data_IF_326028482331
#
_entry.id   IF_326028482331
#
_cell.length_a   1.000
_cell.length_b   1.000
_cell.length_c   1.000
_cell.angle_alpha   90.00
_cell.angle_beta   90.00
_cell.angle_gamma   90.00
#
_symmetry.space_group_name_H-M   'P 1'
#
loop_
_entity.id
_entity.type
_entity.pdbx_description
1 polymer ?
#
# COMPACT_ATOMS: atom_id res chain seq x y z
N UNK A 1 43.76 12.91 0.48
CA UNK A 1 43.41 12.33 1.54
C UNK A 1 42.72 13.70 2.08
N UNK A 2 41.43 13.93 1.69
CA UNK A 2 40.43 14.56 1.77
C UNK A 2 39.34 14.32 1.16
N UNK A 3 38.43 13.50 0.88
CA UNK A 3 37.41 13.11 0.14
C UNK A 3 36.98 12.24 0.84
N UNK A 4 36.92 11.78 2.35
CA UNK A 4 35.93 11.08 3.01
C UNK A 4 35.25 11.80 4.24
N UNK A 5 34.96 12.97 4.04
CA UNK A 5 34.09 13.74 4.73
C UNK A 5 32.95 13.84 4.34
N UNK A 6 32.56 14.07 3.09
CA UNK A 6 31.63 14.00 2.28
C UNK A 6 30.58 12.88 1.97
N UNK A 7 29.23 12.85 1.95
CA UNK A 7 28.14 11.79 1.38
C UNK A 7 27.97 12.10 -0.19
N UNK A 8 28.45 11.25 -0.97
CA UNK A 8 27.45 11.43 -2.56
C UNK A 8 25.75 10.86 -2.11
N UNK A 9 25.25 12.14 -2.46
CA UNK A 9 23.63 11.85 -2.06
C UNK A 9 22.93 12.38 -3.91
N UNK A 10 22.33 10.73 -4.81
CA UNK A 10 21.66 11.03 -5.39
C UNK A 10 20.03 11.17 -5.22
N UNK A 11 19.71 12.04 -5.77
CA UNK A 11 17.94 12.04 -5.40
C UNK A 11 17.44 11.60 -7.46
N UNK A 12 16.60 10.80 -7.25
CA UNK A 12 16.02 10.53 -8.21
C UNK A 12 14.36 10.49 -8.56
N UNK A 13 13.57 10.87 -9.37
CA UNK A 13 12.58 10.53 -9.60
C UNK A 13 11.73 11.80 -9.50
N UNK A 14 10.53 12.25 -8.46
CA UNK A 14 10.28 14.00 -9.13
C UNK A 14 10.92 15.11 -8.55
N UNK A 15 12.44 14.72 -8.59
CA UNK A 15 13.31 16.17 -8.80
C UNK A 15 14.83 14.76 -9.13
N UNK A 16 15.43 15.52 -9.95
CA UNK A 16 16.92 14.91 -9.70
C UNK A 16 17.81 16.01 -9.50
N UNK A 17 18.69 15.33 -8.37
CA UNK A 17 20.07 16.29 -7.77
C UNK A 17 20.70 15.02 -7.84
N UNK A 18 22.40 15.89 -7.74
CA UNK A 18 23.63 14.80 -6.94
C UNK A 18 24.23 15.71 -6.52
N UNK A 19 24.06 15.87 -5.28
CA UNK A 19 25.04 16.33 -4.24
C UNK A 19 25.93 15.83 -3.63
N UNK A 20 27.04 16.23 -2.98
CA UNK A 20 28.09 16.38 -2.22
C UNK A 20 28.09 17.19 -1.08
N UNK A 21 27.93 16.34 0.19
CA UNK A 21 26.96 17.14 1.25
C UNK A 21 27.91 16.43 1.96
N UNK A 22 28.76 17.47 3.39
CA UNK A 22 29.25 17.06 4.07
C UNK A 22 28.69 16.00 5.33
N UNK A 23 29.13 14.86 5.77
CA UNK A 23 28.71 14.04 6.56
C UNK A 23 28.10 14.59 8.26
N UNK A 24 28.53 15.39 8.38
CA UNK A 24 27.63 16.23 9.94
C UNK A 24 26.74 17.04 9.59
N UNK A 25 25.90 16.84 8.23
CA UNK A 25 25.08 17.68 8.16
C UNK A 25 23.35 17.38 8.30
N UNK A 26 23.80 16.12 8.50
CA UNK A 26 22.53 15.20 9.29
C UNK A 26 22.93 14.71 10.28
N UNK A 27 22.38 14.22 11.52
CA UNK A 27 22.59 13.61 12.63
C UNK A 27 22.12 12.05 11.90
N UNK A 28 21.06 12.09 11.62
CA UNK A 28 20.73 10.58 11.27
C UNK A 28 20.44 10.61 10.03
N UNK A 29 19.91 9.10 9.19
CA UNK A 29 19.64 9.11 7.84
C UNK A 29 18.41 9.53 7.64
N UNK A 30 17.51 9.20 9.39
CA UNK A 30 15.91 9.78 8.94
C UNK A 30 15.76 11.80 8.70
N UNK A 31 16.31 12.15 9.75
CA UNK A 31 17.02 13.58 9.06
C UNK A 31 16.89 14.03 7.55
N UNK A 32 17.75 13.37 7.20
CA UNK A 32 18.13 13.61 5.61
C UNK A 32 17.23 13.17 4.59
N UNK A 33 16.59 12.09 4.68
CA UNK A 33 15.19 11.51 4.23
C UNK A 33 14.08 12.27 4.58
N UNK A 34 13.55 12.92 5.58
CA UNK A 34 12.42 14.05 5.79
C UNK A 34 12.98 15.14 5.31
N UNK A 35 13.87 16.06 4.97
CA UNK A 35 14.65 16.90 4.44
C UNK A 35 13.87 17.07 2.67
N UNK A 36 14.74 16.03 2.22
CA UNK A 36 14.35 15.86 0.91
C UNK A 36 12.73 15.29 0.68
N UNK A 37 11.84 14.30 1.48
CA UNK A 37 10.40 14.76 1.99
C UNK A 37 9.84 15.67 1.32
N UNK A 38 10.40 16.89 2.12
CA UNK A 38 9.94 17.74 2.57
C UNK A 38 10.19 18.49 1.08
N UNK A 39 11.60 18.79 0.40
CA UNK A 39 11.89 19.35 -1.09
C UNK A 39 11.34 18.93 -1.88
N UNK A 40 11.06 17.95 -2.28
CA UNK A 40 10.74 16.99 -3.34
C UNK A 40 8.90 16.87 -3.41
N UNK A 41 8.24 17.19 -2.30
CA UNK A 41 6.85 16.71 -2.21
C UNK A 41 6.62 15.03 -2.41
N UNK A 42 7.72 14.25 -2.45
CA UNK A 42 7.25 12.93 -2.78
C UNK A 42 7.12 12.29 -1.68
N UNK A 43 7.10 11.00 -2.20
CA UNK A 43 7.10 9.45 -1.34
C UNK A 43 7.95 8.48 -1.40
N UNK A 44 9.24 8.60 -0.48
CA UNK A 44 10.65 7.33 -1.10
C UNK A 44 9.70 6.28 -0.98
N UNK A 45 10.71 5.95 -2.35
CA UNK A 45 10.07 4.68 -2.51
C UNK A 45 11.24 3.82 -3.45
N UNK A 46 12.95 4.49 -3.02
CA UNK A 46 13.47 3.17 -3.10
C UNK A 46 14.86 4.04 -2.55
N UNK A 47 15.64 3.21 -1.46
CA UNK A 47 16.90 3.59 -1.11
C UNK A 47 17.83 2.86 -1.45
N UNK A 48 19.11 3.28 -1.79
CA UNK A 48 20.54 2.48 -1.96
C UNK A 48 21.35 3.07 -1.20
N UNK A 49 22.63 2.38 -0.70
CA UNK A 49 23.43 2.92 -0.02
C UNK A 49 24.68 1.88 -0.53
N UNK A 50 25.76 2.35 -1.09
CA UNK A 50 27.03 2.01 -1.82
C UNK A 50 26.51 1.02 -2.63
N UNK A 51 25.79 1.43 -3.84
CA UNK A 51 25.01 0.51 -4.28
C UNK A 51 24.07 -0.73 -3.95
N UNK A 52 24.19 -0.12 -2.77
CA UNK A 52 23.39 -2.23 -2.35
C UNK A 52 22.04 -1.25 -1.77
N UNK A 53 20.81 -2.08 -2.73
CA UNK A 53 19.82 -1.66 -2.22
C UNK A 53 19.10 -2.06 -0.94
N UNK A 54 18.03 -1.61 -0.47
CA UNK A 54 17.77 -1.14 0.92
C UNK A 54 16.05 -1.50 0.61
N UNK A 55 15.90 -2.75 1.23
CA UNK A 55 14.05 -2.63 0.92
C UNK A 55 13.44 -1.73 1.83
N UNK A 56 12.64 -1.09 1.81
CA UNK A 56 11.53 -0.10 2.51
C UNK A 56 11.18 -0.58 4.17
N UNK A 57 11.22 -1.93 4.19
CA UNK A 57 10.25 -2.63 5.41
C UNK A 57 11.52 -2.38 6.69
N UNK A 58 13.03 -2.50 6.02
CA UNK A 58 14.37 -2.14 6.74
C UNK A 58 14.94 -0.31 7.41
N UNK A 59 13.93 -0.04 6.99
CA UNK A 59 13.82 1.41 7.29
C UNK A 59 14.16 1.82 8.67
N UNK A 60 12.75 1.28 9.33
CA UNK A 60 13.20 1.84 10.63
C UNK A 60 14.39 1.12 11.57
N UNK A 61 14.85 0.40 10.64
CA UNK A 61 16.54 -0.78 11.31
C UNK A 61 17.88 0.68 10.95
N UNK A 62 17.49 1.33 9.82
CA UNK A 62 18.41 2.40 9.61
C UNK A 62 18.66 3.45 9.83
N UNK A 63 17.10 3.92 10.05
CA UNK A 63 16.89 5.87 10.64
C UNK A 63 17.39 6.41 11.27
N UNK A 64 17.74 5.86 12.27
CA UNK A 64 18.97 6.23 13.22
C UNK A 64 19.96 5.77 13.20
N UNK A 65 20.86 5.60 11.72
CA UNK A 65 22.29 5.67 11.25
C UNK A 65 22.47 7.01 11.43
N UNK A 66 23.65 7.38 12.02
CA UNK A 66 24.75 8.08 11.27
C UNK A 66 25.60 8.38 9.90
N UNK A 67 26.13 9.21 9.34
CA UNK A 67 27.33 8.54 8.31
C UNK A 67 28.73 9.18 9.15
N UNK A 68 29.25 8.17 8.36
CA UNK A 68 31.00 8.32 8.42
C UNK A 68 31.73 9.06 7.84
N UNK A 69 31.31 9.23 6.39
CA UNK A 69 31.56 9.73 5.11
C UNK A 69 32.15 8.84 4.00
N UNK A 70 32.32 9.01 3.23
CA UNK A 70 32.50 8.38 1.63
C UNK A 70 31.17 7.44 1.38
N UNK A 71 29.92 7.59 1.54
CA UNK A 71 29.34 6.78 1.24
C UNK A 71 28.36 7.92 0.10
N UNK A 72 27.96 6.78 -0.52
CA UNK A 72 27.14 6.94 -1.76
C UNK A 72 25.71 6.68 -1.71
N UNK A 73 24.97 7.34 -1.37
CA UNK A 73 23.50 7.16 -0.78
C UNK A 73 22.30 7.76 -2.02
N UNK A 74 21.87 6.75 -2.25
CA UNK A 74 20.64 7.39 -3.83
C UNK A 74 19.52 6.97 -3.22
N UNK A 75 18.18 7.98 -3.23
CA UNK A 75 17.02 7.89 -2.71
C UNK A 75 16.09 8.54 -4.04
N UNK A 76 14.96 7.76 -4.21
CA UNK A 76 14.43 7.71 -5.62
C UNK A 76 12.76 8.33 -4.47
N UNK A 77 12.48 9.51 -5.49
CA UNK A 77 11.23 9.93 -4.62
C UNK A 77 10.03 9.97 -5.66
N UNK A 78 9.14 9.09 -5.52
CA UNK A 78 7.73 8.86 -6.69
C UNK A 78 6.63 9.74 -6.45
N UNK A 79 5.58 10.67 -7.24
CA UNK A 79 4.75 11.54 -6.76
C UNK A 79 3.64 10.68 -6.04
N UNK A 80 3.20 11.45 -4.88
CA UNK A 80 2.14 10.50 -3.95
C UNK A 80 0.82 10.40 -5.19
N UNK A 81 0.60 11.16 -6.11
CA UNK A 81 -0.29 10.34 -7.06
C UNK A 81 -0.03 9.03 -7.55
N UNK A 82 1.46 9.08 -8.30
CA UNK A 82 1.64 7.79 -9.15
C UNK A 82 1.62 6.94 -8.07
N UNK A 83 2.60 6.50 -7.08
CA UNK A 83 1.89 5.74 -6.05
C UNK A 83 0.40 5.53 -5.61
N UNK A 84 -0.20 6.60 -5.37
CA UNK A 84 -1.82 6.47 -5.37
C UNK A 84 -2.04 5.07 -7.03
N UNK A 85 -2.23 5.92 -8.09
CA UNK A 85 -2.13 5.24 -9.01
C UNK A 85 -1.72 3.17 -9.26
N UNK A 86 -0.47 2.94 -8.26
CA UNK A 86 0.31 2.10 -8.69
C UNK A 86 -0.86 1.18 -7.47
N UNK A 87 -1.02 1.44 -6.56
CA UNK A 87 -1.71 0.92 -5.43
C UNK A 87 -2.99 0.61 -5.85
N UNK A 88 -3.94 1.51 -6.55
CA UNK A 88 -5.29 1.44 -7.21
C UNK A 88 -5.02 0.07 -7.90
N UNK A 89 -3.94 -0.05 -9.26
CA UNK A 89 -3.85 -0.90 -9.94
C UNK A 89 -3.62 -2.38 -9.61
N UNK A 90 -2.67 -2.25 -8.55
CA UNK A 90 -2.16 -3.26 -7.70
C UNK A 90 -3.75 -4.13 -6.79
N UNK A 91 -4.69 -3.31 -6.61
CA UNK A 91 -6.16 -3.23 -5.83
C UNK A 91 -6.95 -4.01 -6.44
N UNK A 92 -7.16 -3.51 -7.84
CA UNK A 92 -7.89 -4.02 -8.76
C UNK A 92 -7.01 -5.82 -9.05
N UNK A 93 -6.08 -5.72 -9.13
CA UNK A 93 -5.80 -6.93 -9.35
C UNK A 93 -5.69 -8.09 -8.37
N UNK A 94 -5.43 -7.39 -7.08
CA UNK A 94 -5.95 -8.29 -5.95
C UNK A 94 -7.33 -9.09 -5.93
N UNK A 95 -8.64 -7.64 -6.51
CA UNK A 95 -10.24 -8.05 -6.63
C UNK A 95 -9.78 -9.36 -7.39
N UNK A 96 -9.62 -9.01 -8.82
CA UNK A 96 -9.29 -10.46 -9.84
C UNK A 96 -8.86 -11.43 -9.19
N UNK A 97 -7.68 -11.77 -8.52
CA UNK A 97 -7.63 -12.76 -8.23
C UNK A 97 -8.24 -13.59 -7.10
N UNK A 98 -8.65 -12.83 -5.97
CA UNK A 98 -9.75 -13.27 -4.95
C UNK A 98 -10.85 -13.95 -6.35
N UNK A 99 -11.08 -13.10 -6.81
CA UNK A 99 -13.07 -13.58 -7.29
C UNK A 99 -12.58 -15.05 -8.10
N UNK A 100 -11.81 -14.77 -8.97
CA UNK A 100 -11.19 -16.59 -9.35
C UNK A 100 -10.51 -17.25 -8.88
N UNK A 101 -10.49 -17.58 -7.33
CA UNK A 101 -10.60 -18.09 -6.36
C UNK A 101 -11.50 -18.44 -4.85
N UNK A 102 -13.00 -18.08 -5.41
CA UNK A 102 -14.08 -17.71 -4.76
C UNK A 102 -14.58 -19.01 -4.37
N UNK A 103 -14.74 -19.88 -5.63
CA UNK A 103 -14.83 -21.39 -5.41
C UNK A 103 -14.29 -21.91 -4.68
N UNK A 104 -12.59 -22.17 -4.64
CA UNK A 104 -11.93 -22.94 -4.05
C UNK A 104 -12.08 -22.19 -2.16
N UNK A 105 -11.90 -20.74 -2.09
CA UNK A 105 -12.21 -20.26 -0.61
C UNK A 105 -13.71 -21.06 -0.44
N UNK A 106 -14.21 -20.52 -0.90
CA UNK A 106 -15.92 -21.83 -0.41
C UNK A 106 -15.69 -22.91 -0.12
N UNK A 107 -14.97 -23.45 -0.54
CA UNK A 107 -14.56 -24.96 -0.71
C UNK A 107 -14.01 -25.76 0.76
N UNK A 108 -12.71 -24.78 0.54
CA UNK A 108 -11.51 -25.10 1.72
C UNK A 108 -13.05 -24.80 3.39
N UNK A 109 -13.54 -23.64 3.11
CA UNK A 109 -14.16 -22.85 4.09
C UNK A 109 -15.26 -24.05 4.76
N UNK A 110 -16.43 -24.38 4.08
CA UNK A 110 -17.08 -25.60 3.51
C UNK A 110 -16.76 -26.95 4.58
N UNK A 111 -15.30 -27.33 4.10
CA UNK A 111 -14.45 -28.54 5.03
C UNK A 111 -13.82 -28.09 6.07
N UNK A 112 -13.88 -26.94 6.46
CA UNK A 112 -13.04 -26.76 7.33
C UNK A 112 -11.92 -26.79 8.16
N UNK A 113 -11.12 -26.67 6.89
CA UNK A 113 -9.99 -26.84 6.52
C UNK A 113 -8.83 -25.66 7.20
N UNK A 114 -7.72 -25.89 7.59
CA UNK A 114 -6.33 -24.91 7.95
C UNK A 114 -6.62 -23.96 6.83
N UNK A 115 -6.65 -24.21 5.88
CA UNK A 115 -6.25 -23.22 4.65
C UNK A 115 -7.69 -22.47 4.22
N UNK A 116 -8.59 -23.15 4.33
CA UNK A 116 -9.78 -22.39 4.39
C UNK A 116 -9.22 -21.01 5.34
N UNK A 117 -9.82 -21.12 6.28
CA UNK A 117 -9.69 -20.01 7.56
C UNK A 117 -8.10 -19.30 6.90
N UNK A 118 -7.00 -19.81 7.02
CA UNK A 118 -5.55 -18.75 6.29
C UNK A 118 -6.40 -17.83 5.01
N UNK A 119 -7.08 -18.49 3.83
CA UNK A 119 -7.55 -17.61 2.86
C UNK A 119 -8.53 -16.18 3.58
N UNK A 120 -9.41 -16.69 3.91
CA UNK A 120 -10.54 -15.89 4.70
C UNK A 120 -9.66 -14.64 5.73
N UNK A 121 -8.53 -15.07 6.26
CA UNK A 121 -8.01 -14.09 7.02
C UNK A 121 -7.21 -13.23 5.94
N UNK A 122 -6.84 -14.24 5.11
CA UNK A 122 -6.14 -13.02 4.03
C UNK A 122 -6.91 -12.03 3.51
N UNK A 123 -8.36 -12.30 3.00
CA UNK A 123 -8.98 -11.66 2.42
C UNK A 123 -9.67 -10.59 3.41
N UNK A 124 -9.50 -10.92 4.24
CA UNK A 124 -9.66 -9.55 5.40
C UNK A 124 -9.00 -8.43 5.19
N UNK A 125 -7.46 -8.94 6.07
CA UNK A 125 -6.52 -7.95 5.80
C UNK A 125 -6.70 -7.78 4.18
N UNK A 126 -6.93 -7.97 3.08
CA UNK A 126 -6.82 -7.95 1.67
C UNK A 126 -8.13 -6.55 1.71
N UNK A 127 -8.87 -6.87 2.54
CA UNK A 127 -10.21 -5.69 2.45
C UNK A 127 -9.74 -4.58 2.80
N UNK A 128 -9.25 -4.08 4.05
CA UNK A 128 -8.62 -3.51 5.28
C UNK A 128 -7.77 -2.91 3.82
N UNK A 129 -6.57 -3.46 3.31
CA UNK A 129 -6.17 -2.74 2.23
C UNK A 129 -6.44 -2.31 1.21
N UNK A 130 -7.78 -2.33 1.14
CA UNK A 130 -8.54 -1.94 -0.41
C UNK A 130 -9.22 -0.28 0.48
N UNK A 131 -9.55 -0.54 1.81
CA UNK A 131 -10.17 0.56 2.34
C UNK A 131 -9.03 1.36 2.71
N UNK A 132 -7.92 1.18 3.44
CA UNK A 132 -6.57 2.04 3.46
C UNK A 132 -6.36 2.78 1.62
N UNK A 133 -6.40 2.00 0.24
CA UNK A 133 -6.29 2.99 -0.39
C UNK A 133 -7.01 3.84 -0.97
N UNK A 134 -9.07 3.59 -0.41
CA UNK A 134 -9.55 4.48 -0.81
C UNK A 134 -9.63 5.62 -0.16
N UNK A 135 -9.18 5.78 1.48
CA UNK A 135 -8.85 6.80 1.65
C UNK A 135 -7.57 7.52 1.80
N UNK A 136 -7.16 7.11 1.54
CA UNK A 136 -5.13 7.32 0.98
C UNK A 136 -5.88 8.11 -0.19
N UNK A 137 -6.22 7.47 -1.22
CA UNK A 137 -7.06 8.48 -2.31
C UNK A 137 -7.82 9.69 -2.65
N UNK A 138 -8.68 9.55 -1.17
CA UNK A 138 -10.13 10.33 -0.69
C UNK A 138 -9.10 11.80 -0.03
N UNK A 139 -8.22 10.94 1.07
CA UNK A 139 -7.39 12.46 1.51
C UNK A 139 -6.83 13.19 0.97
N UNK A 140 -6.28 12.57 -0.20
CA UNK A 140 -5.14 13.18 -1.47
C UNK A 140 -5.82 14.20 -2.35
N UNK A 141 -6.82 13.16 -3.04
CA UNK A 141 -7.70 14.20 -4.05
C UNK A 141 -9.20 15.18 -3.44
N UNK A 142 -8.87 14.98 -2.25
CA UNK A 142 -10.12 16.11 -1.45
C UNK A 142 -11.42 16.17 -2.26
N UNK A 143 -11.65 15.19 -2.93
CA UNK A 143 -13.19 14.54 -3.62
C UNK A 143 -13.16 13.54 -3.13
N UNK A 144 -14.98 13.37 -3.32
CA UNK A 144 -16.27 12.43 -2.96
C UNK A 144 -16.29 11.73 -4.28
N UNK A 145 -15.57 10.26 -4.38
CA UNK A 145 -15.75 9.55 -5.25
C UNK A 145 -16.64 8.27 -5.38
N UNK A 146 -17.15 8.08 -4.29
CA UNK A 146 -17.94 7.07 -3.65
C UNK A 146 -19.08 7.61 -2.67
N UNK A 147 -20.11 7.27 -2.36
CA UNK A 147 -20.76 7.63 -1.36
C UNK A 147 -20.52 6.51 0.12
N UNK A 148 -20.54 6.87 0.97
CA UNK A 148 -20.87 6.18 2.31
C UNK A 148 -22.00 5.00 2.61
N UNK A 149 -22.82 5.44 1.60
CA UNK A 149 -24.33 4.26 1.57
C UNK A 149 -24.00 2.98 0.60
N UNK A 150 -22.76 3.18 -0.08
CA UNK A 150 -22.62 2.48 -0.98
C UNK A 150 -21.29 1.00 -0.11
N UNK A 151 -21.03 1.20 0.85
CA UNK A 151 -20.54 0.25 1.89
C UNK A 151 -21.64 -0.21 3.08
N UNK A 152 -22.43 0.06 2.67
CA UNK A 152 -23.68 -0.52 3.62
C UNK A 152 -24.11 -1.79 3.08
N UNK A 153 -23.91 -2.23 1.83
CA UNK A 153 -23.99 -3.95 1.70
C UNK A 153 -22.80 -4.85 2.54
N UNK A 154 -21.64 -3.87 1.44
CA UNK A 154 -20.19 -4.67 2.22
C UNK A 154 -20.57 -4.85 3.68
N UNK A 155 -20.73 -3.84 4.88
CA UNK A 155 -20.88 -4.30 6.14
C UNK A 155 -21.37 -4.94 6.09
N UNK A 156 -22.71 -5.46 5.86
CA UNK A 156 -23.96 -6.27 6.63
C UNK A 156 -22.96 -7.82 5.34
N UNK A 157 -22.45 -8.12 4.81
CA UNK A 157 -21.60 -9.21 4.20
C UNK A 157 -20.86 -9.77 5.16
N UNK A 158 -19.96 -8.69 5.58
CA UNK A 158 -18.93 -8.77 6.58
C UNK A 158 -18.90 -9.62 8.04
N UNK A 159 -20.41 -8.63 8.20
CA UNK A 159 -21.32 -8.81 9.58
C UNK A 159 -21.86 -10.17 9.42
N UNK A 160 -22.07 -10.40 8.62
CA UNK A 160 -22.60 -12.05 8.28
C UNK A 160 -21.63 -12.88 8.28
N UNK A 161 -20.11 -12.87 7.54
CA UNK A 161 -19.49 -13.77 7.60
C UNK A 161 -19.04 -14.05 9.19
N UNK A 162 -18.82 -12.86 9.80
CA UNK A 162 -17.87 -12.54 11.35
C UNK A 162 -19.14 -13.37 12.14
N UNK A 163 -20.18 -13.44 11.90
CA UNK A 163 -21.44 -14.24 13.03
C UNK A 163 -21.29 -15.74 12.52
N UNK A 164 -21.49 -16.48 11.23
CA UNK A 164 -21.42 -17.81 10.64
C UNK A 164 -20.03 -18.15 11.03
N UNK A 165 -19.25 -17.38 11.12
CA UNK A 165 -17.49 -17.78 12.04
C UNK A 165 -17.84 -17.77 13.37
N UNK A 166 -18.26 -16.99 13.94
CA UNK A 166 -18.35 -17.03 15.03
C UNK A 166 -19.33 -18.23 15.46
N UNK A 167 -20.45 -18.61 15.19
CA UNK A 167 -21.13 -19.46 15.18
C UNK A 167 -20.90 -21.17 14.53
N UNK A 168 -19.46 -21.32 13.88
CA UNK A 168 -18.73 -22.43 13.43
C UNK A 168 -20.01 -22.73 12.42
N UNK A 169 -20.63 -22.45 11.64
CA UNK A 169 -21.54 -22.51 11.16
C UNK A 169 -21.03 -22.27 9.33
N UNK A 170 -20.13 -23.62 9.22
CA UNK A 170 -19.51 -23.29 7.92
C UNK A 170 -20.35 -23.34 7.05
N UNK A 171 -21.44 -24.24 6.67
CA UNK A 171 -22.54 -24.00 5.01
C UNK A 171 -22.98 -23.02 5.20
N UNK A 172 -23.52 -21.86 5.97
CA UNK A 172 -23.45 -20.49 5.86
C UNK A 172 -22.67 -19.51 5.04
N UNK A 173 -21.56 -20.08 5.86
CA UNK A 173 -19.95 -18.73 5.93
C UNK A 173 -19.44 -19.78 4.32
N UNK A 174 -19.79 -20.71 3.51
CA UNK A 174 -19.49 -21.09 2.44
C UNK A 174 -20.64 -20.61 1.32
N UNK A 175 -21.74 -20.25 1.74
CA UNK A 175 -22.57 -19.97 0.83
C UNK A 175 -22.81 -18.05 0.74
N UNK A 176 -22.00 -17.39 1.65
CA UNK A 176 -21.97 -16.03 1.68
C UNK A 176 -20.54 -15.89 0.72
N UNK A 177 -19.63 -16.49 0.46
CA UNK A 177 -18.48 -16.84 0.06
C UNK A 177 -18.99 -16.94 -1.37
N UNK A 178 -20.03 -17.71 -1.45
CA UNK A 178 -19.67 -18.40 -2.85
C UNK A 178 -21.15 -17.42 -3.65
N UNK A 179 -22.10 -16.81 -3.21
CA UNK A 179 -22.84 -16.04 -3.65
C UNK A 179 -23.03 -14.48 -3.62
N UNK A 180 -22.56 -14.27 -2.11
CA UNK A 180 -22.72 -12.89 -1.96
C UNK A 180 -21.12 -11.98 -2.12
N UNK A 181 -19.90 -12.60 -2.04
CA UNK A 181 -18.74 -12.06 -1.88
C UNK A 181 -18.81 -11.38 -3.35
N UNK A 182 -19.11 -11.83 -4.35
CA UNK A 182 -19.00 -10.90 -5.72
C UNK A 182 -19.27 -9.77 -5.59
N UNK A 183 -20.66 -9.67 -4.87
CA UNK A 183 -21.20 -8.04 -4.36
C UNK A 183 -20.00 -7.02 -3.95
N UNK A 184 -19.41 -7.51 -2.95
CA UNK A 184 -19.00 -6.76 -2.09
C UNK A 184 -17.48 -6.71 -3.04
N UNK A 185 -16.52 -7.52 -3.92
CA UNK A 185 -15.47 -7.17 -5.08
C UNK A 185 -16.10 -6.14 -5.60
N UNK A 186 -17.05 -6.69 -6.54
CA UNK A 186 -17.92 -5.67 -7.22
C UNK A 186 -17.91 -3.80 -6.76
N UNK A 187 -18.22 -3.82 -5.70
CA UNK A 187 -18.38 -2.60 -4.82
C UNK A 187 -17.05 -1.86 -4.30
N UNK A 188 -16.26 -2.39 -4.38
CA UNK A 188 -15.10 -2.20 -3.84
C UNK A 188 -14.20 -1.76 -5.46
N UNK A 189 -14.59 -2.69 -6.42
CA UNK A 189 -14.17 -2.34 -7.70
C UNK A 189 -14.58 -1.00 -8.78
N UNK A 190 -15.54 -0.75 -8.14
CA UNK A 190 -16.52 0.53 -8.98
C UNK A 190 -15.75 1.63 -7.94
N UNK A 191 -15.34 1.63 -6.73
CA UNK A 191 -15.15 3.07 -6.03
C UNK A 191 -13.61 2.76 -6.36
N UNK A 192 -12.75 2.05 -6.82
CA UNK A 192 -11.26 2.00 -7.04
C UNK A 192 -11.60 2.52 -8.35
N UNK A 193 -12.43 2.28 -9.41
CA UNK A 193 -12.26 2.57 -10.70
C UNK A 193 -12.44 4.04 -10.75
N UNK A 194 -13.98 4.56 -9.83
CA UNK A 194 -14.02 5.97 -9.63
C UNK A 194 -12.64 6.38 -9.36
N UNK A 195 -12.20 6.41 -7.92
CA UNK A 195 -10.90 6.67 -7.34
C UNK A 195 -9.73 7.18 -8.54
N UNK A 196 -9.48 5.74 -9.75
CA UNK A 196 -8.54 6.45 -10.77
C UNK A 196 -9.03 7.21 -11.42
N UNK A 197 -10.69 7.46 -12.04
CA UNK A 197 -10.90 8.99 -12.78
C UNK A 197 -10.49 9.94 -12.22
N UNK A 198 -10.59 10.00 -10.68
CA UNK A 198 -10.59 11.17 -10.17
C UNK A 198 -8.50 11.48 -10.35
N UNK A 199 -8.07 10.78 -9.57
CA UNK A 199 -6.70 11.11 -9.86
C UNK A 199 -6.61 11.27 -11.18
N UNK A 200 -6.70 11.11 -12.30
CA UNK A 200 -6.63 11.50 -13.43
C UNK A 200 -7.06 13.09 -13.89
N UNK A 201 -7.90 13.59 -13.66
CA UNK A 201 -8.50 14.79 -13.62
C UNK A 201 -7.30 15.51 -12.77
N UNK A 202 -6.82 15.32 -11.63
CA UNK A 202 -6.18 15.76 -10.65
C UNK A 202 -4.81 16.38 -11.23
N UNK A 203 -5.10 17.56 -12.16
CA UNK A 203 -3.25 17.97 -12.74
C UNK A 203 -1.97 17.32 -11.82
N UNK A 204 -0.74 17.82 -12.44
CA UNK A 204 0.49 17.34 -11.88
C UNK A 204 0.77 18.89 -11.22
#
# INVERSE_FOLDING_TARGET
MLDDENIKLRISGVKTDNLDIPADKYNTFEEMVQDYISKTQGVLTKIKINEKEIPLNYYDEIKDSFFEGGEEVELEFTSKKEVLFDLISQSLEYIRKVRENLERVSKEVLLNTNEGHTMLNSIAEGLQALLDVIEQTRAFSEEDFYNPGDLNEVQNVVQHIIRSQGNQDYLELSDIIEFDFDGVLSTFETILKNAQKTLEKKGV
#
